data_IF_753054167669
#
_entry.id   IF_753054167669
#
_cell.length_a   1.000
_cell.length_b   1.000
_cell.length_c   1.000
_cell.angle_alpha   90.00
_cell.angle_beta   90.00
_cell.angle_gamma   90.00
#
_symmetry.space_group_name_H-M   'P 1'
#
loop_
_entity.id
_entity.type
_entity.pdbx_description
1 polymer ?
#
# COMPACT_ATOMS: atom_id res chain seq x y z
N UNK A 1 -1.02 1.16 -8.04
CA UNK A 1 0.03 1.05 -7.13
C UNK A 1 -0.53 0.15 -5.77
N UNK A 2 0.05 -0.84 -5.35
CA UNK A 2 -0.88 -1.51 -3.91
C UNK A 2 -1.09 -0.86 -2.43
N UNK A 3 -0.16 -0.05 -2.88
CA UNK A 3 0.02 0.93 -1.25
C UNK A 3 -0.97 2.42 -1.17
N UNK A 4 -1.80 2.13 -2.00
CA UNK A 4 -3.06 3.16 -1.84
C UNK A 4 -4.28 2.70 -1.34
N UNK A 5 -4.29 1.74 -2.47
CA UNK A 5 -6.33 0.67 -2.13
C UNK A 5 -5.97 -0.38 -1.47
N UNK A 6 -4.48 -1.13 -1.71
CA UNK A 6 -4.94 -2.41 -1.32
C UNK A 6 -3.92 -3.23 -0.35
N UNK A 7 -3.53 -1.90 0.47
CA UNK A 7 -2.80 -2.22 1.97
C UNK A 7 -1.28 -2.55 1.96
N UNK A 8 -0.54 -2.58 0.92
CA UNK A 8 0.92 -2.64 0.97
C UNK A 8 1.40 -1.90 1.56
N UNK A 9 2.49 -2.45 2.67
CA UNK A 9 3.40 -1.82 4.04
C UNK A 9 4.80 -1.61 3.41
N UNK A 10 4.73 -2.15 1.70
CA UNK A 10 6.00 -1.98 1.44
C UNK A 10 7.16 -0.53 1.97
N UNK A 11 6.68 0.38 1.04
CA UNK A 11 7.44 1.47 1.28
C UNK A 11 7.56 2.05 3.23
N UNK A 12 7.27 0.71 4.29
CA UNK A 12 7.66 1.55 5.74
C UNK A 12 8.01 -0.04 6.00
N UNK A 13 8.63 -1.29 5.47
CA UNK A 13 9.02 -2.59 5.33
C UNK A 13 10.22 -2.64 5.42
N UNK A 14 11.84 -2.56 6.20
CA UNK A 14 12.65 -2.82 5.75
C UNK A 14 13.03 -4.47 5.53
N UNK A 15 13.28 -4.74 4.09
CA UNK A 15 13.19 -6.17 3.60
C UNK A 15 14.05 -5.71 2.18
N UNK A 16 14.97 -7.00 2.44
CA UNK A 16 15.70 -7.38 0.82
C UNK A 16 14.55 -7.90 -0.47
N UNK A 17 13.47 -7.67 -0.26
CA UNK A 17 12.35 -8.82 -0.96
C UNK A 17 12.52 -8.19 -2.57
N UNK A 18 12.33 -6.74 -2.49
CA UNK A 18 12.62 -6.37 -3.78
C UNK A 18 13.87 -6.26 -4.24
N UNK A 19 15.38 -6.00 -3.63
CA UNK A 19 16.06 -6.45 -3.99
C UNK A 19 16.93 -8.01 -4.48
N UNK A 20 16.59 -8.84 -3.70
CA UNK A 20 17.58 -9.97 -4.11
C UNK A 20 16.31 -10.87 -5.08
N UNK A 21 15.30 -10.67 -4.41
CA UNK A 21 14.07 -11.38 -4.88
C UNK A 21 14.22 -12.86 -4.15
N UNK A 22 12.37 -13.57 -3.66
CA UNK A 22 12.54 -14.68 -3.43
C UNK A 22 12.87 -15.69 -4.39
N UNK A 23 13.97 -16.69 -3.99
CA UNK A 23 14.87 -17.47 -4.66
C UNK A 23 15.07 -16.84 -6.24
N UNK A 24 15.68 -15.46 -5.83
CA UNK A 24 16.25 -14.97 -7.53
C UNK A 24 14.80 -14.94 -8.69
N UNK A 25 13.94 -14.73 -7.99
CA UNK A 25 12.71 -14.98 -9.38
C UNK A 25 11.82 -13.65 -9.38
N UNK A 26 11.05 -13.89 -7.95
CA UNK A 26 9.74 -13.19 -7.77
C UNK A 26 9.50 -12.29 -5.89
N UNK A 27 8.91 -11.32 -5.98
CA UNK A 27 8.86 -11.08 -4.82
C UNK A 27 7.23 -10.86 -4.58
N UNK A 28 6.25 -10.89 -2.91
CA UNK A 28 5.17 -10.52 -3.02
C UNK A 28 4.53 -9.29 -4.05
N UNK A 29 4.78 -8.44 -3.83
CA UNK A 29 4.58 -7.06 -4.51
C UNK A 29 4.94 -7.58 -6.38
N UNK A 30 6.33 -8.29 -6.88
CA UNK A 30 5.88 -8.89 -7.93
C UNK A 30 5.30 -9.84 -8.51
N UNK A 31 4.12 -10.50 -7.60
CA UNK A 31 2.71 -11.28 -8.02
C UNK A 31 1.54 -11.08 -7.63
N UNK A 32 1.56 -9.47 -7.79
CA UNK A 32 0.62 -8.82 -7.31
C UNK A 32 -0.20 -9.26 -6.12
N UNK A 33 0.68 -9.45 -4.86
CA UNK A 33 -0.02 -9.35 -3.51
C UNK A 33 0.95 -8.15 -2.32
N UNK A 34 0.26 -7.65 -2.16
CA UNK A 34 0.46 -6.19 -1.07
C UNK A 34 1.39 -6.81 -0.36
N UNK A 35 2.79 -6.27 0.69
CA UNK A 35 3.90 -6.35 1.47
C UNK A 35 3.21 -6.23 2.56
N UNK A 36 3.42 -6.97 3.80
CA UNK A 36 2.24 -7.16 5.04
C UNK A 36 3.09 -6.65 5.80
N UNK A 37 4.38 -6.56 5.45
CA UNK A 37 5.57 -6.03 7.00
C UNK A 37 5.93 -6.73 7.89
N UNK A 38 5.71 -8.21 7.36
CA UNK A 38 6.45 -9.37 8.20
C UNK A 38 7.78 -9.64 8.59
N UNK A 39 8.65 -8.34 7.91
CA UNK A 39 10.17 -8.14 8.75
C UNK A 39 9.83 -7.11 9.68
N UNK A 40 9.13 -6.32 9.96
CA UNK A 40 8.54 -4.76 11.09
C UNK A 40 8.42 -6.00 12.58
N UNK A 41 8.75 -5.22 13.26
CA UNK A 41 8.57 -5.36 14.92
C UNK A 41 6.90 -6.07 15.15
N UNK A 42 6.30 -4.87 14.91
CA UNK A 42 4.82 -4.67 15.40
C UNK A 42 3.95 -6.19 14.37
N UNK A 43 4.43 -6.99 12.93
CA UNK A 43 3.72 -7.80 12.87
C UNK A 43 3.22 -9.04 13.51
N UNK A 44 2.72 -9.10 13.41
CA UNK A 44 1.03 -8.81 12.82
C UNK A 44 0.15 -7.36 13.01
N UNK A 45 0.32 -6.39 12.32
CA UNK A 45 -0.31 -5.25 11.91
C UNK A 45 -1.76 -5.37 12.44
N UNK A 46 -2.76 -4.60 13.21
CA UNK A 46 -3.67 -4.62 13.41
C UNK A 46 -4.62 -5.67 13.94
N UNK A 47 -3.75 -6.56 14.47
CA UNK A 47 -4.25 -7.58 15.49
C UNK A 47 -4.83 -8.52 14.48
N UNK A 48 -4.71 -8.44 13.06
CA UNK A 48 -5.44 -9.08 11.98
C UNK A 48 -7.02 -8.98 11.57
N UNK A 49 -7.60 -8.24 12.19
CA UNK A 49 -9.14 -7.27 11.90
C UNK A 49 -9.74 -7.68 10.97
N UNK A 50 -10.76 -8.47 10.42
CA UNK A 50 -11.22 -8.11 9.28
C UNK A 50 -11.47 -6.46 8.66
N UNK A 51 -10.71 -6.74 6.87
CA UNK A 51 -10.74 -5.40 5.95
C UNK A 51 -9.22 -4.36 6.80
N UNK A 52 -8.23 -4.77 7.57
CA UNK A 52 -7.17 -4.48 7.94
C UNK A 52 -5.83 -4.74 6.80
N UNK A 53 -5.88 -5.61 6.31
CA UNK A 53 -4.47 -7.04 5.80
C UNK A 53 -4.88 -6.22 4.39
N UNK A 54 -5.73 -5.87 3.76
CA UNK A 54 -5.84 -5.98 1.87
C UNK A 54 -6.69 -4.91 1.73
N UNK A 55 -7.09 -3.44 2.95
CA UNK A 55 -7.03 -2.54 2.18
C UNK A 55 -6.17 -1.42 3.37
N UNK A 56 -5.99 0.05 2.43
CA UNK A 56 -5.13 0.78 3.00
C UNK A 56 -6.04 1.62 4.00
N UNK A 57 -5.90 1.82 5.32
CA UNK A 57 -7.29 2.89 6.24
C UNK A 57 -6.76 4.39 5.38
N UNK A 58 -7.74 4.69 4.78
CA UNK A 58 -7.65 6.51 4.36
C UNK A 58 -8.93 7.01 5.30
N UNK A 59 -8.45 8.17 5.72
CA UNK A 59 -9.77 9.17 5.95
C UNK A 59 -9.25 10.36 5.03
N UNK A 60 -10.01 10.64 4.82
CA UNK A 60 -10.55 11.67 3.93
C UNK A 60 -9.85 11.62 2.43
N UNK A 61 -9.48 10.70 1.78
CA UNK A 61 -9.06 10.02 1.14
C UNK A 61 -7.18 9.89 0.89
N UNK A 62 -7.04 9.93 2.11
CA UNK A 62 -5.31 10.59 2.58
C UNK A 62 -5.09 9.39 3.50
N UNK A 63 -4.17 8.34 3.00
CA UNK A 63 -3.88 6.54 3.92
C UNK A 63 -3.09 7.88 5.29
N UNK A 64 -3.99 7.16 6.38
CA UNK A 64 -3.69 7.18 7.86
C UNK A 64 -2.12 7.18 8.45
N UNK A 65 -1.86 6.16 7.56
CA UNK A 65 -0.18 5.77 8.10
C UNK A 65 0.81 5.98 6.61
N UNK A 66 1.43 6.67 6.73
CA UNK A 66 2.11 7.41 5.67
C UNK A 66 4.05 6.46 5.65
N UNK A 67 4.30 6.43 4.70
CA UNK A 67 5.72 6.24 4.86
C UNK A 67 6.82 7.20 5.81
N UNK A 68 7.69 6.73 6.79
CA UNK A 68 8.84 7.55 7.16
C UNK A 68 9.61 8.09 5.83
N UNK A 69 9.37 9.60 6.52
CA UNK A 69 10.15 10.65 6.01
C UNK A 69 9.24 11.48 4.50
N UNK A 70 8.13 11.31 4.69
CA UNK A 70 7.33 11.75 4.08
C UNK A 70 6.63 13.01 4.44
N UNK A 71 6.41 14.02 3.97
CA UNK A 71 5.85 15.20 4.47
C UNK A 71 4.12 14.77 4.05
N UNK A 72 3.27 15.27 5.50
CA UNK A 72 1.69 14.68 5.02
C UNK A 72 0.84 15.56 4.12
N UNK A 73 1.47 17.12 4.24
CA UNK A 73 0.80 17.99 3.66
C UNK A 73 0.83 17.60 2.19
N UNK A 74 2.44 17.60 1.88
CA UNK A 74 2.57 17.19 0.10
C UNK A 74 2.05 16.21 -0.37
N UNK A 75 2.01 14.84 0.49
CA UNK A 75 1.53 13.69 0.03
C UNK A 75 -0.02 13.69 0.34
N UNK A 76 -0.94 14.99 1.02
CA UNK A 76 -2.21 14.54 0.51
C UNK A 76 -2.62 15.64 -0.70
N UNK A 77 -1.75 16.83 -0.78
CA UNK A 77 -1.52 17.06 -2.33
C UNK A 77 -1.33 16.66 -3.60
N UNK A 78 -0.57 15.99 -3.06
CA UNK A 78 -0.06 14.72 -4.77
C UNK A 78 -1.44 13.86 -4.69
N UNK A 79 -1.95 13.62 -3.83
CA UNK A 79 -3.18 12.49 -3.67
C UNK A 79 -4.47 13.33 -4.34
N UNK A 80 -4.51 14.77 -3.89
CA UNK A 80 -5.75 15.21 -4.31
C UNK A 80 -5.48 15.20 -5.37
N UNK A 81 -4.24 16.25 -6.51
CA UNK A 81 -4.26 16.65 -7.95
C UNK A 81 -4.26 15.04 -8.30
N UNK A 82 -3.59 13.74 -8.08
CA UNK A 82 -3.55 12.82 -8.54
C UNK A 82 -4.65 12.22 -9.20
N UNK A 83 -5.98 12.39 -7.91
CA UNK A 83 -7.16 12.00 -8.10
C UNK A 83 -7.86 12.60 -9.11
N UNK A 84 -7.93 13.84 -8.87
CA UNK A 84 -8.47 15.08 -10.09
C UNK A 84 -8.09 14.51 -11.65
N UNK A 85 -6.87 14.27 -11.45
CA UNK A 85 -6.25 13.93 -12.34
C UNK A 85 -6.61 12.68 -13.86
N UNK A 86 -7.27 11.80 -12.89
CA UNK A 86 -7.86 10.39 -13.24
C UNK A 86 -8.76 9.93 -14.19
N UNK A 87 -8.57 9.67 -14.74
CA UNK A 87 -10.05 9.50 -15.67
C UNK A 87 -10.72 8.30 -14.66
N UNK A 88 -12.31 8.38 -15.24
CA UNK A 88 -13.38 8.07 -14.25
C UNK A 88 -13.60 6.62 -14.19
N UNK A 89 -12.45 5.71 -15.38
CA UNK A 89 -12.73 4.27 -15.17
C UNK A 89 -12.00 3.49 -14.52
N UNK A 90 -10.95 4.41 -14.11
CA UNK A 90 -10.06 3.99 -13.40
C UNK A 90 -10.27 3.91 -11.51
N UNK A 91 -11.45 4.45 -11.29
CA UNK A 91 -12.13 4.35 -10.07
C UNK A 91 -13.43 3.23 -9.87
N UNK A 92 -13.14 2.71 -11.29
CA UNK A 92 -13.83 1.31 -11.23
C UNK A 92 -13.98 -0.11 -10.00
N UNK A 93 -13.90 -0.75 -9.44
CA UNK A 93 -13.42 -1.59 -8.99
C UNK A 93 -13.23 -2.69 -9.77
N UNK A 94 -12.26 -3.02 -10.31
CA UNK A 94 -11.57 -4.04 -11.28
C UNK A 94 -11.95 -5.66 -10.72
N UNK A 95 -12.76 -5.22 -9.11
CA UNK A 95 -13.36 -6.98 -8.66
C UNK A 95 -14.25 -7.23 -8.87
N UNK A 96 -15.29 -6.24 -8.95
CA UNK A 96 -16.88 -6.25 -9.09
C UNK A 96 -17.13 -6.25 -10.33
N UNK A 97 -17.09 -8.11 -11.12
CA UNK A 97 -17.50 -8.23 -12.14
C UNK A 97 -18.77 -9.12 -11.48
#
# INVERSE_FOLDING_TARGET
>A
CLFYDLGCRGPMTRSSCNRILWNRVSSKTRAGMPCLGCTEPEFPFHDLMPGTVFKTQTVMGVPKELPTGVNRKDYALLTMVAKDSTPEWAEEDFFTV
#
